data_IF_494577989860
#
_entry.id   IF_494577989860
#
_cell.length_a   1.000
_cell.length_b   1.000
_cell.length_c   1.000
_cell.angle_alpha   90.00
_cell.angle_beta   90.00
_cell.angle_gamma   90.00
#
_symmetry.space_group_name_H-M   'P 1'
#
loop_
_entity.id
_entity.type
_entity.pdbx_description
1 polymer ?
#
# COMPACT_ATOMS: atom_id res chain seq x y z
N UNK A 1 26.62 -7.79 -1.87
CA UNK A 1 25.43 -8.30 -0.71
C UNK A 1 25.32 -6.82 -0.83
N UNK A 2 24.24 -5.68 -0.97
CA UNK A 2 22.59 -6.35 -1.49
C UNK A 2 21.69 -5.32 -0.84
N UNK A 3 21.16 -4.26 -0.82
CA UNK A 3 20.09 -3.34 -0.91
C UNK A 3 20.80 -1.97 -1.27
N UNK A 4 20.20 -1.14 -2.00
CA UNK A 4 20.08 0.19 -2.23
C UNK A 4 19.55 1.25 -3.42
N UNK A 5 18.44 0.40 -3.42
CA UNK A 5 17.30 1.25 -4.47
C UNK A 5 16.39 1.58 -3.74
N UNK A 6 16.46 2.26 -2.45
CA UNK A 6 15.43 2.82 -1.88
C UNK A 6 16.22 4.13 -1.67
N UNK A 7 15.93 5.58 -1.98
CA UNK A 7 16.51 6.84 -1.57
C UNK A 7 16.14 6.75 -0.69
N UNK A 8 16.56 8.05 0.54
CA UNK A 8 15.80 7.99 2.18
C UNK A 8 14.69 8.59 2.37
N UNK A 9 13.75 9.10 1.10
CA UNK A 9 12.25 9.67 1.14
C UNK A 9 11.24 8.66 1.01
N UNK A 10 11.52 7.48 0.69
CA UNK A 10 10.77 6.21 0.46
C UNK A 10 10.90 5.33 1.30
N UNK A 11 12.08 5.71 2.14
CA UNK A 11 12.04 4.67 3.35
C UNK A 11 11.62 5.47 4.39
N UNK A 12 12.12 6.84 4.83
CA UNK A 12 11.39 7.50 5.68
C UNK A 12 10.28 8.53 5.12
N UNK A 13 9.07 7.91 4.92
CA UNK A 13 7.69 9.11 4.13
C UNK A 13 7.62 9.86 4.83
N UNK A 14 7.32 9.57 6.66
CA UNK A 14 6.91 10.69 7.94
C UNK A 14 7.87 11.53 7.82
N UNK A 15 9.28 11.80 7.32
CA UNK A 15 10.42 12.75 7.60
C UNK A 15 10.57 13.71 6.95
N UNK A 16 10.51 15.08 7.54
CA UNK A 16 11.03 16.26 6.37
C UNK A 16 11.56 16.92 7.46
N UNK A 17 13.16 17.28 6.63
CA UNK A 17 14.25 18.11 7.31
C UNK A 17 13.55 19.12 7.78
N UNK A 18 12.43 20.01 7.37
CA UNK A 18 12.09 21.64 7.68
C UNK A 18 11.29 21.73 8.89
N UNK A 19 10.76 20.38 8.90
CA UNK A 19 9.71 20.04 10.30
C UNK A 19 10.19 20.05 11.73
N UNK A 20 10.11 20.71 12.58
CA UNK A 20 10.27 20.50 13.96
C UNK A 20 10.47 18.23 13.94
N UNK A 21 11.46 18.33 15.43
CA UNK A 21 11.59 16.92 16.04
C UNK A 21 10.06 16.72 15.93
N UNK A 22 9.02 16.93 17.40
CA UNK A 22 8.00 17.14 17.26
C UNK A 22 7.07 16.63 16.55
N UNK A 23 6.79 17.30 15.33
CA UNK A 23 6.60 17.19 14.16
C UNK A 23 6.23 15.99 13.64
N UNK A 24 7.88 15.42 13.23
CA UNK A 24 8.20 14.31 13.14
C UNK A 24 8.37 13.20 13.42
N UNK A 25 8.48 13.22 15.26
CA UNK A 25 7.59 12.02 15.91
C UNK A 25 6.38 11.56 15.65
N UNK A 26 5.38 12.58 15.92
CA UNK A 26 3.93 12.56 15.91
C UNK A 26 3.92 12.25 14.26
N UNK A 27 4.22 12.38 13.29
CA UNK A 27 4.19 11.78 11.71
C UNK A 27 4.29 10.08 12.27
N UNK A 28 5.63 9.77 12.58
CA UNK A 28 6.27 8.59 12.83
C UNK A 28 5.05 7.60 13.32
N UNK A 29 4.66 8.21 14.46
CA UNK A 29 3.91 7.69 15.18
C UNK A 29 2.48 7.16 14.36
N UNK A 30 1.94 8.18 13.72
CA UNK A 30 1.21 7.88 12.98
C UNK A 30 1.05 6.56 11.54
N UNK A 31 2.59 7.34 11.20
CA UNK A 31 2.65 5.75 10.07
C UNK A 31 2.79 4.41 10.34
N UNK A 32 2.95 4.15 11.71
CA UNK A 32 3.02 3.09 11.96
C UNK A 32 1.47 2.03 11.67
N UNK A 33 0.28 2.41 11.44
CA UNK A 33 -0.63 1.97 10.81
C UNK A 33 -0.66 2.45 9.39
N UNK A 34 0.49 2.86 8.63
CA UNK A 34 0.11 2.75 7.38
C UNK A 34 1.27 2.00 6.43
N UNK A 35 0.05 1.03 5.48
CA UNK A 35 0.61 0.75 4.76
C UNK A 35 1.30 1.04 3.51
N UNK A 36 2.18 0.61 2.28
CA UNK A 36 2.20 1.56 1.38
C UNK A 36 2.37 0.31 0.39
N UNK A 37 1.59 0.61 -1.25
CA UNK A 37 1.25 -0.67 -2.02
C UNK A 37 2.20 0.65 -2.91
N UNK A 38 3.39 -0.31 -3.65
CA UNK A 38 4.09 0.23 -4.70
C UNK A 38 3.87 -0.44 -6.27
N UNK A 39 4.10 -0.05 -7.04
CA UNK A 39 4.77 -0.64 -8.18
C UNK A 39 6.34 -1.23 -7.97
N UNK A 40 6.52 -2.71 -8.10
CA UNK A 40 7.60 -3.10 -7.53
C UNK A 40 8.62 -2.87 -8.88
N UNK A 41 9.38 -2.16 -8.41
CA UNK A 41 11.23 -1.79 -9.00
C UNK A 41 12.30 -2.82 -8.83
N UNK A 42 12.69 -2.98 -9.78
CA UNK A 42 13.73 -4.55 -10.03
C UNK A 42 15.19 -3.69 -9.11
N UNK A 43 15.53 -4.61 -8.26
CA UNK A 43 16.96 -4.30 -7.29
C UNK A 43 18.43 -4.93 -8.40
N UNK A 44 18.15 -4.98 -9.97
CA UNK A 44 19.16 -5.21 -11.10
C UNK A 44 20.24 -4.00 -10.98
N UNK A 45 21.14 -4.29 -11.68
CA UNK A 45 22.26 -3.48 -11.93
C UNK A 45 22.47 -2.35 -13.44
N UNK A 46 21.25 -2.73 -14.42
CA UNK A 46 20.76 -2.66 -15.69
C UNK A 46 19.51 -1.44 -15.13
N UNK A 47 18.92 -1.65 -14.17
CA UNK A 47 17.81 -0.66 -13.47
C UNK A 47 18.42 0.72 -13.01
N UNK A 48 19.48 0.10 -12.18
CA UNK A 48 20.00 1.32 -11.21
C UNK A 48 20.84 2.06 -12.14
N UNK A 49 21.36 1.60 -13.27
CA UNK A 49 22.43 2.39 -14.13
C UNK A 49 21.24 2.95 -15.56
N UNK A 50 20.15 2.63 -15.76
CA UNK A 50 19.07 3.18 -16.71
C UNK A 50 18.47 4.57 -15.41
N UNK A 51 18.42 4.56 -13.82
CA UNK A 51 18.02 5.24 -13.71
C UNK A 51 19.04 6.68 -13.34
N UNK A 52 19.98 6.07 -13.14
CA UNK A 52 21.20 6.98 -13.25
C UNK A 52 21.11 7.99 -14.58
N UNK A 53 20.78 6.97 -15.80
CA UNK A 53 20.86 7.87 -17.35
C UNK A 53 19.80 8.79 -17.33
N UNK A 54 18.52 8.40 -16.85
CA UNK A 54 17.33 9.55 -16.49
C UNK A 54 17.47 10.24 -15.49
N UNK A 55 18.07 10.46 -14.73
CA UNK A 55 18.14 11.71 -13.59
C UNK A 55 19.18 12.69 -14.39
N UNK A 56 20.00 11.88 -14.88
CA UNK A 56 21.49 13.01 -15.54
C UNK A 56 20.87 13.56 -17.05
N UNK A 57 20.00 12.94 -17.91
CA UNK A 57 19.19 13.32 -18.67
C UNK A 57 18.06 14.52 -18.47
N UNK A 58 17.32 14.21 -17.56
CA UNK A 58 16.21 15.41 -16.71
C UNK A 58 16.99 16.64 -16.25
N UNK A 59 18.48 16.36 -15.38
CA UNK A 59 19.02 17.66 -15.47
C UNK A 59 19.52 18.08 -17.29
N UNK A 60 20.50 17.53 -17.71
CA UNK A 60 20.94 18.16 -18.58
C UNK A 60 19.69 18.47 -19.87
N UNK A 61 18.70 18.34 -20.33
CA UNK A 61 17.73 18.59 -21.04
C UNK A 61 16.88 19.67 -20.98
N UNK A 62 16.52 18.98 -19.20
CA UNK A 62 15.16 20.14 -18.77
C UNK A 62 15.75 21.02 -17.94
N UNK A 63 16.76 20.70 -17.08
CA UNK A 63 17.13 21.41 -16.30
C UNK A 63 16.15 21.29 -14.72
N UNK A 64 15.96 20.16 -14.69
CA UNK A 64 14.97 19.53 -13.78
C UNK A 64 15.69 18.41 -12.98
N UNK A 65 16.85 19.10 -11.93
CA UNK A 65 17.60 17.84 -10.97
C UNK A 65 16.13 16.86 -10.66
N UNK A 66 16.36 15.75 -10.68
CA UNK A 66 16.10 14.59 -9.57
C UNK A 66 16.24 15.30 -8.29
N UNK A 67 15.73 14.68 -7.19
CA UNK A 67 15.40 15.09 -5.94
C UNK A 67 16.30 13.42 -5.41
N UNK A 68 16.27 13.41 -4.08
CA UNK A 68 16.42 12.00 -3.31
C UNK A 68 15.11 11.17 -3.76
N UNK A 69 14.22 11.63 -5.05
CA UNK A 69 13.25 10.70 -5.16
C UNK A 69 13.42 9.23 -6.47
N UNK A 70 12.71 8.48 -6.72
CA UNK A 70 12.60 7.30 -7.53
C UNK A 70 12.58 7.54 -8.49
N UNK A 71 13.00 7.16 -9.72
CA UNK A 71 12.52 7.65 -11.03
C UNK A 71 11.08 6.66 -10.99
N UNK A 72 9.95 7.37 -11.60
CA UNK A 72 8.47 7.42 -11.47
C UNK A 72 8.77 6.35 -12.41
N UNK A 73 7.48 5.54 -12.22
CA UNK A 73 7.12 4.36 -12.46
C UNK A 73 6.73 4.01 -14.34
N UNK A 74 5.94 5.38 -15.06
CA UNK A 74 5.55 5.99 -15.91
C UNK A 74 6.53 6.08 -16.59
N UNK A 75 7.79 6.73 -16.08
CA UNK A 75 8.97 6.54 -16.78
C UNK A 75 9.62 5.21 -17.79
N UNK A 76 9.87 4.39 -16.65
CA UNK A 76 10.01 2.59 -17.08
C UNK A 76 9.21 2.08 -17.81
N UNK A 77 8.02 2.79 -17.52
CA UNK A 77 6.56 1.87 -18.59
C UNK A 77 6.69 2.51 -19.76
N UNK A 78 7.07 3.67 -20.52
CA UNK A 78 7.06 4.11 -21.40
C UNK A 78 8.28 3.36 -22.43
N UNK A 79 9.45 3.26 -21.49
CA UNK A 79 10.89 2.69 -21.89
C UNK A 79 10.48 1.43 -22.42
N UNK A 80 9.90 0.26 -21.70
CA UNK A 80 9.25 -0.96 -22.14
C UNK A 80 8.39 -0.68 -22.98
N UNK A 81 7.57 0.44 -23.37
CA UNK A 81 6.61 0.31 -24.27
C UNK A 81 7.47 0.36 -25.45
N UNK A 82 8.02 1.01 -25.85
CA UNK A 82 8.99 1.32 -27.18
C UNK A 82 9.67 0.17 -27.42
N UNK A 83 10.51 -0.63 -25.83
CA UNK A 83 10.73 -2.19 -26.63
C UNK A 83 9.65 -3.05 -27.01
N UNK A 84 8.88 -2.88 -26.19
CA UNK A 84 7.63 -3.92 -26.68
C UNK A 84 6.77 -3.38 -28.51
N UNK A 85 6.78 -2.39 -28.91
CA UNK A 85 6.94 -1.70 -29.68
C UNK A 85 7.76 -1.91 -30.95
N UNK A 86 8.91 -2.00 -30.59
CA UNK A 86 9.99 -2.39 -31.93
C UNK A 86 10.17 -4.03 -32.01
N UNK A 87 9.91 -4.53 -30.99
CA UNK A 87 9.77 -6.40 -31.36
C UNK A 87 8.51 -6.57 -31.84
N UNK A 88 7.27 -6.27 -31.88
CA UNK A 88 5.81 -6.07 -33.11
C UNK A 88 6.07 -5.61 -33.92
N UNK A 89 6.93 -4.42 -34.51
CA UNK A 89 7.29 -3.61 -35.74
C UNK A 89 8.46 -4.95 -36.37
N UNK A 90 9.16 -5.14 -35.62
CA UNK A 90 10.39 -5.94 -36.50
C UNK A 90 9.78 -7.54 -36.78
N UNK A 91 8.26 -8.27 -36.22
CA UNK A 91 7.71 -9.21 -36.53
C UNK A 91 7.19 -9.02 -38.03
N UNK A 92 6.13 -7.64 -37.65
CA UNK A 92 5.67 -7.59 -38.57
C UNK A 92 6.05 -7.20 -40.00
N UNK A 93 7.68 -6.42 -39.79
CA UNK A 93 8.82 -6.13 -41.28
C UNK A 93 8.97 -7.80 -41.88
N UNK A 94 9.61 -8.50 -40.72
CA UNK A 94 9.90 -9.83 -41.37
C UNK A 94 8.67 -10.75 -41.91
N UNK A 95 7.71 -10.34 -41.94
CA UNK A 95 6.33 -10.58 -42.20
C UNK A 95 6.02 -10.53 -43.78
N UNK A 96 6.65 -8.93 -44.19
CA UNK A 96 6.73 -8.57 -45.23
C UNK A 96 5.33 -7.50 -44.99
N UNK A 97 5.02 -7.40 -43.85
CA UNK A 97 3.28 -6.83 -43.61
C UNK A 97 3.67 -5.18 -43.40
N UNK A 98 2.21 -4.66 -43.91
CA UNK A 98 2.78 -3.02 -43.55
C UNK A 98 2.13 -2.51 -42.21
N UNK A 99 3.52 -1.77 -41.81
CA UNK A 99 2.96 -0.66 -40.63
C UNK A 99 1.90 -0.02 -40.60
N UNK A 100 1.78 0.42 -41.74
CA UNK A 100 0.27 1.37 -41.69
C UNK A 100 -0.52 0.21 -40.69
N UNK A 101 -0.84 -0.35 -40.85
CA UNK A 101 -1.83 -1.49 -40.05
C UNK A 101 -1.48 -1.76 -38.99
N UNK A 102 -2.03 0.08 -37.98
CA UNK A 102 -1.69 -0.28 -36.65
C UNK A 102 -2.38 -1.34 -35.69
N UNK A 103 -3.83 -1.99 -36.12
CA UNK A 103 -4.26 -3.01 -35.41
C UNK A 103 -3.40 -4.01 -35.08
N UNK A 104 -2.61 -4.63 -37.04
CA UNK A 104 -2.03 -5.60 -36.63
C UNK A 104 -0.53 -5.66 -36.16
N UNK A 105 -0.13 -4.54 -36.19
CA UNK A 105 0.77 -4.32 -34.94
C UNK A 105 0.57 -4.31 -33.94
N UNK A 106 -0.67 -3.57 -32.94
CA UNK A 106 -0.95 -3.52 -31.98
C UNK A 106 -1.24 -5.28 -31.38
N UNK A 107 -1.99 -6.46 -32.55
CA UNK A 107 -1.87 -7.45 -32.05
C UNK A 107 -0.88 -8.27 -31.79
N UNK A 108 0.16 -7.99 -32.32
CA UNK A 108 1.25 -8.61 -32.15
C UNK A 108 2.43 -8.14 -30.36
N UNK A 109 1.71 -6.92 -29.75
CA UNK A 109 1.65 -6.48 -28.82
C UNK A 109 1.19 -7.54 -27.58
N UNK A 110 0.35 -7.77 -27.64
CA UNK A 110 -1.06 -8.15 -26.87
C UNK A 110 -0.07 -9.82 -26.53
N UNK A 111 -0.90 -10.40 -25.24
CA UNK A 111 -0.27 -12.02 -25.13
C UNK A 111 0.71 -12.67 -25.50
N UNK A 112 2.26 -11.70 -24.53
CA UNK A 112 3.29 -12.11 -24.74
C UNK A 112 4.12 -11.94 -23.75
N UNK A 113 5.30 -12.09 -22.79
CA UNK A 113 6.19 -11.89 -22.60
C UNK A 113 7.59 -11.02 -22.77
N UNK A 114 8.32 -10.27 -22.90
CA UNK A 114 9.55 -9.61 -23.32
C UNK A 114 10.36 -9.00 -22.07
N UNK A 115 11.71 -9.27 -22.05
CA UNK A 115 12.35 -8.61 -21.37
C UNK A 115 12.71 -6.82 -21.35
N UNK A 116 12.05 -6.30 -20.05
CA UNK A 116 12.07 -4.92 -20.07
C UNK A 116 13.25 -4.47 -18.88
N UNK A 117 13.34 -2.85 -18.57
CA UNK A 117 14.05 -2.26 -17.54
C UNK A 117 13.53 -3.03 -16.15
N UNK A 118 12.53 -3.21 -16.57
CA UNK A 118 11.41 -3.37 -15.50
C UNK A 118 11.90 -4.97 -14.89
N UNK A 119 12.49 -5.66 -15.58
CA UNK A 119 12.53 -7.29 -15.47
C UNK A 119 11.21 -7.76 -16.62
N UNK A 120 11.03 -9.20 -16.32
CA UNK A 120 10.01 -9.55 -17.28
C UNK A 120 8.71 -8.73 -17.10
N UNK A 121 8.30 -8.36 -18.52
CA UNK A 121 7.00 -7.70 -18.70
C UNK A 121 6.06 -8.64 -19.63
N UNK A 122 4.93 -8.80 -19.12
CA UNK A 122 3.92 -9.77 -19.19
C UNK A 122 3.02 -9.04 -19.81
N UNK A 123 2.22 -8.82 -21.36
CA UNK A 123 0.98 -8.18 -21.81
C UNK A 123 0.16 -9.01 -22.00
N UNK A 124 -1.34 -9.30 -21.22
CA UNK A 124 -2.38 -10.00 -21.46
C UNK A 124 -2.98 -10.27 -22.60
N UNK A 125 -4.14 -11.05 -23.20
CA UNK A 125 -4.45 -10.86 -24.21
C UNK A 125 -5.45 -10.28 -24.72
N UNK A 126 -5.91 -8.88 -23.31
CA UNK A 126 -6.18 -7.61 -23.51
C UNK A 126 -5.70 -6.45 -24.55
N UNK A 127 -4.05 -6.64 -23.96
CA UNK A 127 -3.40 -5.97 -24.41
C UNK A 127 -3.05 -5.26 -22.78
N UNK A 128 -3.73 -5.41 -22.08
CA UNK A 128 -3.28 -4.79 -20.42
C UNK A 128 -2.05 -5.47 -20.28
N UNK A 129 -0.99 -4.63 -19.27
CA UNK A 129 0.24 -5.26 -18.78
C UNK A 129 -0.04 -6.20 -17.60
N UNK A 130 0.16 -6.97 -17.27
CA UNK A 130 0.51 -7.42 -15.31
C UNK A 130 1.55 -6.69 -15.05
N UNK A 131 0.83 -6.37 -13.75
CA UNK A 131 2.03 -5.21 -12.81
C UNK A 131 1.79 -6.12 -11.63
N UNK A 132 3.54 -5.95 -11.46
CA UNK A 132 3.85 -6.91 -10.13
C UNK A 132 4.02 -5.77 -9.16
N UNK A 133 3.37 -6.00 -7.55
CA UNK A 133 3.72 -4.78 -6.60
C UNK A 133 3.85 -4.73 -5.67
N UNK A 134 5.02 -4.20 -4.76
CA UNK A 134 5.37 -4.40 -3.35
C UNK A 134 4.47 -3.90 -2.67
N UNK A 135 4.36 -4.36 -1.47
CA UNK A 135 4.01 -4.04 -0.28
C UNK A 135 5.23 -3.76 1.00
N UNK A 136 4.85 -2.09 2.07
CA UNK A 136 6.08 -1.80 2.69
C UNK A 136 5.08 -1.24 3.72
N UNK A 137 5.64 -1.76 4.60
CA UNK A 137 5.73 -1.79 6.08
C UNK A 137 6.59 -0.65 6.91
N UNK A 138 6.54 -0.50 7.34
CA UNK A 138 7.47 0.66 8.73
C UNK A 138 7.83 -0.82 9.65
N UNK A 139 9.27 -0.91 9.42
CA UNK A 139 10.07 -1.41 10.72
C UNK A 139 9.55 -0.77 12.33
N UNK A 140 9.22 -1.21 13.51
CA UNK A 140 9.13 -0.12 14.15
C UNK A 140 10.27 0.61 15.05
N UNK A 141 11.21 -0.26 14.95
CA UNK A 141 12.76 0.23 15.83
C UNK A 141 13.06 1.40 15.33
N UNK A 142 13.17 1.03 13.62
CA UNK A 142 14.14 2.01 13.01
C UNK A 142 13.48 2.78 12.66
N UNK A 143 11.96 2.95 12.19
CA UNK A 143 11.32 3.98 11.46
C UNK A 143 11.07 3.90 10.27
N UNK A 144 12.02 2.92 9.31
CA UNK A 144 12.68 2.74 7.86
C UNK A 144 11.42 1.43 7.31
N UNK A 145 10.93 2.14 6.33
CA UNK A 145 9.87 1.47 5.54
C UNK A 145 10.72 0.70 4.76
N UNK A 146 10.18 -1.24 4.58
CA UNK A 146 10.79 -2.16 4.03
C UNK A 146 9.59 -2.59 3.46
N UNK A 147 9.60 -3.45 2.18
CA UNK A 147 9.12 -4.28 1.59
C UNK A 147 9.05 -5.96 2.45
N UNK A 148 7.55 -5.65 3.02
CA UNK A 148 7.21 -6.99 3.58
C UNK A 148 6.15 -7.73 3.01
N UNK A 149 6.04 -7.88 2.01
CA UNK A 149 5.05 -8.43 0.77
C UNK A 149 5.39 -8.08 -0.78
N UNK A 150 5.28 -8.99 -1.69
CA UNK A 150 5.30 -8.80 -3.47
C UNK A 150 4.13 -9.64 -3.54
N UNK A 151 3.49 -8.87 -4.27
CA UNK A 151 1.92 -9.61 -5.30
C UNK A 151 2.77 -9.61 -6.63
N UNK A 152 2.65 -10.48 -7.54
CA UNK A 152 3.00 -10.98 -8.71
C UNK A 152 1.86 -11.18 -9.34
N UNK A 153 1.66 -9.99 -10.07
CA UNK A 153 0.30 -10.02 -11.73
C UNK A 153 0.28 -11.54 -12.32
N UNK A 154 1.33 -11.70 -12.69
CA UNK A 154 1.28 -13.33 -13.97
C UNK A 154 0.65 -13.85 -13.02
N UNK A 155 1.15 -14.46 -11.97
CA UNK A 155 0.79 -15.90 -11.05
C UNK A 155 -0.60 -15.27 -9.95
N UNK A 156 -0.55 -14.45 -9.84
CA UNK A 156 -1.57 -13.82 -8.76
C UNK A 156 -1.33 -14.19 -7.54
N UNK A 157 -0.30 -14.25 -6.85
CA UNK A 157 0.34 -14.96 -5.59
C UNK A 157 0.85 -13.55 -5.12
N UNK A 158 0.46 -13.52 -3.47
CA UNK A 158 0.93 -12.20 -2.95
C UNK A 158 1.84 -13.62 -1.83
N UNK A 159 2.89 -12.88 -1.82
CA UNK A 159 3.99 -13.79 -1.35
C UNK A 159 4.80 -13.14 -0.07
N UNK A 160 4.77 -13.18 1.15
CA UNK A 160 5.32 -12.75 2.20
C UNK A 160 7.19 -12.66 1.98
N UNK A 161 8.00 -11.77 2.44
CA UNK A 161 9.30 -11.75 2.26
C UNK A 161 9.61 -12.43 3.81
N UNK A 162 10.80 -13.35 3.21
CA UNK A 162 10.95 -14.52 4.28
C UNK A 162 11.73 -13.75 5.46
N UNK A 163 11.28 -13.99 7.03
CA UNK A 163 11.74 -13.48 7.60
C UNK A 163 11.19 -11.78 7.98
N UNK A 164 10.39 -11.38 7.43
CA UNK A 164 9.30 -10.06 7.46
C UNK A 164 8.42 -10.18 7.92
N UNK A 165 7.51 -9.31 8.65
CA UNK A 165 5.74 -9.70 8.82
C UNK A 165 5.37 -8.27 9.04
N UNK A 166 3.76 -8.14 8.44
CA UNK A 166 3.40 -6.56 8.80
C UNK A 166 2.94 -6.47 10.14
N UNK A 167 3.81 -5.42 11.09
CA UNK A 167 3.04 -4.84 12.20
C UNK A 167 2.28 -4.33 12.48
N UNK A 168 1.27 -4.95 13.08
CA UNK A 168 -0.27 -4.08 13.33
C UNK A 168 0.28 -3.09 14.56
N UNK A 169 -0.33 -2.02 13.90
CA UNK A 169 -0.24 -1.05 15.06
C UNK A 169 -0.71 -0.96 16.56
N UNK A 170 -0.01 -0.42 17.59
CA UNK A 170 -0.55 -0.84 18.94
C UNK A 170 -0.40 -2.31 19.48
N UNK A 171 0.64 -2.79 19.00
CA UNK A 171 1.00 -4.19 19.32
C UNK A 171 0.20 -5.36 19.29
N UNK A 172 -0.66 -4.99 18.37
CA UNK A 172 -1.44 -6.66 17.70
C UNK A 172 -0.82 -7.47 17.41
N UNK A 173 -1.74 -8.24 17.50
CA UNK A 173 -1.04 -9.39 16.69
C UNK A 173 -1.19 -10.01 15.31
N UNK A 174 -1.99 -9.16 14.87
CA UNK A 174 -2.64 -9.42 13.51
C UNK A 174 -3.51 -8.02 13.15
N UNK A 175 -4.28 -8.22 11.88
CA UNK A 175 -4.94 -7.12 11.59
C UNK A 175 -6.33 -6.49 12.46
N UNK A 176 -6.49 -5.05 12.50
CA UNK A 176 -7.55 -4.66 12.83
C UNK A 176 -8.59 -5.56 12.35
N UNK A 177 -10.17 -5.28 12.94
CA UNK A 177 -11.26 -6.12 12.18
C UNK A 177 -11.57 -5.11 11.46
N UNK A 178 -12.01 -5.58 10.19
CA UNK A 178 -12.75 -4.41 8.94
C UNK A 178 -14.02 -3.52 9.53
N UNK A 179 -14.79 -4.28 10.08
CA UNK A 179 -15.80 -3.81 10.88
C UNK A 179 -15.74 -3.92 12.69
N UNK A 180 -16.22 -2.65 13.28
CA UNK A 180 -15.82 -2.41 14.68
C UNK A 180 -16.96 -3.05 15.20
N UNK A 181 -16.38 -3.32 16.70
CA UNK A 181 -16.91 -4.39 17.48
C UNK A 181 -19.12 -3.62 17.49
N UNK A 182 -18.95 -2.40 17.35
CA UNK A 182 -20.23 -1.70 18.08
C UNK A 182 -20.99 -1.52 16.33
N UNK A 183 -20.62 -1.59 15.35
CA UNK A 183 -20.95 -1.41 13.85
C UNK A 183 -20.15 0.04 13.52
N UNK A 184 -20.58 0.62 12.26
CA UNK A 184 -19.74 1.76 12.17
C UNK A 184 -20.76 2.81 12.73
N UNK A 185 -22.17 2.46 13.25
CA UNK A 185 -22.86 3.66 13.26
C UNK A 185 -23.56 3.15 14.56
N UNK A 186 -22.63 2.13 15.63
CA UNK A 186 -23.32 1.90 16.72
C UNK A 186 -24.03 0.79 16.84
N UNK A 187 -24.99 0.56 15.96
CA UNK A 187 -25.99 -0.27 15.53
C UNK A 187 -26.12 -1.72 16.21
N UNK A 188 -24.91 -2.13 16.40
CA UNK A 188 -24.42 -3.73 17.35
C UNK A 188 -24.35 -3.21 18.55
N UNK A 189 -24.11 -2.06 18.94
CA UNK A 189 -24.51 -2.09 20.49
C UNK A 189 -25.31 -1.72 21.18
N UNK A 190 -26.45 -2.34 21.95
CA UNK A 190 -27.08 -1.78 22.53
C UNK A 190 -27.13 -0.42 23.53
N UNK A 191 -28.03 0.20 23.32
CA UNK A 191 -28.08 1.69 23.23
C UNK A 191 -28.53 1.62 25.60
N UNK A 192 -29.06 0.23 25.75
CA UNK A 192 -28.71 0.02 26.90
C UNK A 192 -28.14 0.09 28.22
N UNK A 193 -27.22 1.45 28.23
CA UNK A 193 -26.70 1.33 29.55
C UNK A 193 -27.63 1.16 31.13
N UNK A 194 -28.69 0.85 31.21
CA UNK A 194 -29.15 -0.14 31.85
C UNK A 194 -30.37 -1.00 31.12
N UNK A 195 -30.04 -2.23 31.45
CA UNK A 195 -31.32 -3.20 31.12
C UNK A 195 -32.59 -2.57 31.87
N UNK A 196 -33.53 -2.41 31.31
CA UNK A 196 -34.78 -1.95 32.04
C UNK A 196 -35.69 -2.54 33.06
N UNK A 197 -34.95 -3.95 33.30
CA UNK A 197 -34.81 -4.93 34.57
C UNK A 197 -34.44 -3.86 36.23
N UNK A 198 -33.04 -3.54 35.52
CA UNK A 198 -32.54 -2.64 36.60
C UNK A 198 -32.91 -1.63 37.03
N UNK A 199 -33.58 -1.07 36.24
CA UNK A 199 -34.69 0.82 36.54
C UNK A 199 -36.08 0.20 37.46
N UNK A 200 -36.30 -0.68 37.14
CA UNK A 200 -37.58 -1.22 37.88
C UNK A 200 -37.52 -1.65 39.00
N UNK A 201 -36.23 -2.89 39.81
CA UNK A 201 -35.72 -3.49 40.57
C UNK A 201 -35.30 -2.27 41.48
N UNK A 202 -34.82 -1.38 41.15
CA UNK A 202 -33.78 -0.20 41.90
C UNK A 202 -35.27 0.78 42.31
N UNK A 203 -36.24 0.92 41.40
CA UNK A 203 -37.43 1.56 42.00
C UNK A 203 -38.00 1.27 42.89
N UNK A 204 -38.59 0.01 42.77
CA UNK A 204 -39.25 -1.01 43.48
C UNK A 204 -38.75 -0.95 44.77
N UNK A 205 -37.35 -1.70 44.94
CA UNK A 205 -36.69 -1.12 46.13
C UNK A 205 -36.41 -0.06 46.93
N UNK A 206 -36.72 1.04 46.46
CA UNK A 206 -37.01 2.45 47.09
C UNK A 206 -38.20 2.69 47.44
N UNK A 207 -38.97 2.22 47.06
CA UNK A 207 -40.32 1.88 47.75
C UNK A 207 -40.64 1.32 48.82
N UNK A 208 -40.02 0.12 48.67
CA UNK A 208 -40.29 -1.01 49.45
C UNK A 208 -39.58 -0.30 50.99
N UNK A 209 -38.38 0.41 50.61
CA UNK A 209 -37.58 0.91 51.92
C UNK A 209 -38.34 2.20 52.22
N UNK A 210 -38.95 2.82 51.24
CA UNK A 210 -39.31 3.83 51.81
C UNK A 210 -40.97 3.29 53.25
N UNK A 211 -41.98 2.19 52.81
CA UNK A 211 -42.74 1.72 53.09
C UNK A 211 -42.46 1.18 54.81
N UNK A 212 -41.10 0.40 54.32
CA UNK A 212 -40.64 -0.35 55.72
C UNK A 212 -40.53 1.11 56.70
N UNK A 213 -39.63 2.11 56.63
CA UNK A 213 -39.63 3.11 57.28
C UNK A 213 -40.90 4.23 58.10
N UNK A 214 -41.60 4.26 57.09
CA UNK A 214 -43.06 4.54 57.29
C UNK A 214 -44.00 4.22 58.66
N UNK A 215 -43.66 2.61 58.03
CA UNK A 215 -44.09 1.64 58.63
C UNK A 215 -43.24 1.58 60.11
N UNK A 216 -42.74 1.47 60.13
CA UNK A 216 -41.85 1.66 61.81
C UNK A 216 -42.21 3.05 62.55
N UNK A 217 -42.16 4.29 61.76
CA UNK A 217 -42.52 5.63 62.52
C UNK A 217 -43.86 5.46 62.95
N UNK A 218 -45.26 4.45 62.27
CA UNK A 218 -46.32 4.66 62.49
C UNK A 218 -46.68 3.40 63.49
N UNK A 219 -46.30 2.42 63.55
CA UNK A 219 -46.37 1.66 64.36
C UNK A 219 -45.18 1.42 65.99
N UNK A 220 -44.71 2.76 65.79
CA UNK A 220 -43.72 3.22 66.84
C UNK A 220 -44.68 4.08 67.82
#
# INVERSE_FOLDING_TARGET
MGGLICTNESRRPWYREKDSDATNQKARKAYEALLTVTARIPVTAEYAEFSRGVKNFSQQYFGKPYGKEEVNTYVTAFHDAVILYSLAVNETLKEGLSLKNGTLVTQKMWNRTFEGITGNVSINEKGDRFVDYSLLDMEPETGIYEVVANYYGVSQQFVDIPGKHIHWAGNKGGPPSDVPTCGFDGSLCSDELFPQYVIVTSVLSSVVVVFIIMSFFIYR
#
